data_IF_274326542970
#
_entry.id   IF_274326542970
#
_cell.length_a   1.000
_cell.length_b   1.000
_cell.length_c   1.000
_cell.angle_alpha   90.00
_cell.angle_beta   90.00
_cell.angle_gamma   90.00
#
_symmetry.space_group_name_H-M   'P 1'
#
loop_
_entity.id
_entity.type
_entity.pdbx_description
1 polymer ?
#
# COMPACT_ATOMS: atom_id res chain seq x y z
N UNK A 1 -19.44 16.93 15.90
CA UNK A 1 -19.48 15.68 16.10
C UNK A 1 -19.67 15.52 15.07
N UNK A 2 -18.86 14.69 14.05
CA UNK A 2 -19.18 14.26 12.53
C UNK A 2 -19.50 13.48 12.59
N UNK A 3 -20.28 12.33 14.04
CA UNK A 3 -20.29 11.05 14.55
C UNK A 3 -21.62 10.10 14.06
N UNK A 4 -22.31 10.97 12.91
CA UNK A 4 -23.46 9.98 12.90
C UNK A 4 -23.95 9.76 11.11
N UNK A 5 -22.97 10.71 10.16
CA UNK A 5 -23.52 10.24 8.88
C UNK A 5 -22.74 9.17 8.20
N UNK A 6 -23.25 9.12 7.45
CA UNK A 6 -23.06 7.54 6.80
C UNK A 6 -22.34 8.31 5.29
N UNK A 7 -21.17 8.10 5.13
CA UNK A 7 -20.23 8.49 3.91
C UNK A 7 -19.89 7.43 3.09
N UNK A 8 -20.02 7.26 1.73
CA UNK A 8 -20.11 6.32 0.42
C UNK A 8 -18.91 6.82 -0.32
N UNK A 9 -18.11 6.27 -0.40
CA UNK A 9 -16.82 6.85 -1.08
C UNK A 9 -16.75 5.53 -2.77
N UNK A 10 -16.90 5.65 -3.30
CA UNK A 10 -16.25 5.51 -4.47
C UNK A 10 -14.90 4.84 -4.60
N UNK A 11 -14.70 3.58 -4.89
CA UNK A 11 -13.14 3.69 -4.52
C UNK A 11 -12.84 2.25 -5.22
N UNK A 12 -11.91 2.62 -6.39
CA UNK A 12 -11.01 1.58 -7.43
C UNK A 12 -10.02 0.63 -6.35
N UNK A 13 -10.23 -0.77 -6.91
CA UNK A 13 -9.25 -1.45 -6.13
C UNK A 13 -8.60 -2.90 -7.07
N UNK A 14 -7.20 -2.92 -6.65
CA UNK A 14 -6.61 -3.92 -6.93
C UNK A 14 -6.01 -4.56 -6.05
N UNK A 15 -6.13 -5.94 -6.36
CA UNK A 15 -5.75 -6.89 -4.72
C UNK A 15 -4.38 -6.51 -4.80
N UNK A 16 -3.92 -6.31 -3.43
CA UNK A 16 -2.42 -6.04 -3.37
C UNK A 16 -1.89 -7.35 -2.89
N UNK A 17 -2.31 -9.02 -2.73
CA UNK A 17 -1.69 -9.48 -3.19
C UNK A 17 -1.06 -10.24 -4.34
N UNK A 18 -2.49 -10.01 -5.59
CA UNK A 18 -2.56 -10.45 -7.02
C UNK A 18 -1.16 -9.32 -7.26
N UNK A 19 -1.04 -8.36 -7.38
CA UNK A 19 -0.40 -7.01 -7.50
C UNK A 19 1.00 -7.55 -7.14
N UNK A 20 0.99 -8.15 -5.93
CA UNK A 20 2.65 -8.54 -5.48
C UNK A 20 3.19 -9.92 -6.35
N UNK A 21 2.14 -10.83 -6.41
CA UNK A 21 2.16 -11.79 -7.23
C UNK A 21 2.63 -11.49 -8.52
N UNK A 22 2.08 -10.78 -9.08
CA UNK A 22 2.34 -10.35 -10.52
C UNK A 22 3.90 -9.79 -10.50
N UNK A 23 4.28 -8.83 -9.53
CA UNK A 23 6.02 -8.09 -9.55
C UNK A 23 6.59 -9.21 -9.49
N UNK A 24 6.51 -10.21 -8.27
CA UNK A 24 7.39 -11.55 -7.71
C UNK A 24 7.37 -12.65 -8.83
N UNK A 25 6.33 -12.73 -10.03
CA UNK A 25 6.50 -13.73 -10.82
C UNK A 25 7.17 -13.36 -12.27
N UNK A 26 7.50 -11.85 -12.30
CA UNK A 26 8.33 -11.08 -13.43
C UNK A 26 9.78 -11.44 -13.17
N UNK A 27 10.53 -12.48 -14.11
CA UNK A 27 11.89 -12.64 -14.07
C UNK A 27 13.22 -11.63 -13.64
N UNK A 28 12.92 -10.87 -14.40
CA UNK A 28 13.72 -9.48 -13.86
C UNK A 28 13.60 -9.29 -12.96
N UNK A 29 12.82 -8.58 -12.04
CA UNK A 29 12.19 -8.58 -10.85
C UNK A 29 12.98 -9.26 -9.87
N UNK A 30 12.18 -10.82 -9.95
CA UNK A 30 12.48 -11.68 -8.77
C UNK A 30 13.73 -12.22 -8.63
N UNK A 31 14.73 -11.93 -9.77
CA UNK A 31 16.18 -12.56 -9.81
C UNK A 31 16.86 -11.17 -8.97
N UNK A 32 16.47 -9.72 -8.77
CA UNK A 32 17.20 -8.89 -8.11
C UNK A 32 16.35 -8.40 -7.03
N UNK A 33 15.64 -9.20 -6.08
CA UNK A 33 15.02 -9.00 -5.20
C UNK A 33 16.50 -9.62 -4.37
N UNK A 34 17.33 -8.15 -3.73
CA UNK A 34 18.48 -8.64 -2.89
C UNK A 34 17.83 -8.55 -1.48
N UNK A 35 18.80 -8.58 -0.44
CA UNK A 35 19.18 -8.95 0.92
C UNK A 35 19.26 -7.53 1.05
N UNK A 36 18.70 -6.89 1.83
CA UNK A 36 19.27 -5.51 2.36
C UNK A 36 19.89 -5.73 3.75
N UNK A 37 21.70 -5.08 3.69
CA UNK A 37 22.58 -5.46 4.89
C UNK A 37 21.93 -4.88 6.06
N UNK A 38 21.16 -4.68 6.48
CA UNK A 38 20.58 -4.33 8.01
C UNK A 38 20.58 -5.23 8.70
N UNK A 39 20.99 -5.25 9.69
CA UNK A 39 20.84 -6.58 10.92
C UNK A 39 19.66 -6.80 11.31
N UNK A 40 18.73 -5.76 11.20
CA UNK A 40 17.44 -6.17 11.09
C UNK A 40 16.69 -7.00 10.30
N UNK A 41 17.04 -7.01 8.75
CA UNK A 41 16.75 -7.84 7.61
C UNK A 41 17.70 -8.88 8.05
N UNK A 42 18.78 -9.07 8.34
CA UNK A 42 19.76 -10.48 8.36
C UNK A 42 18.96 -11.31 9.85
N UNK A 43 18.37 -10.10 10.58
CA UNK A 43 17.67 -11.50 11.98
C UNK A 43 16.38 -11.78 10.93
N UNK A 44 15.66 -10.89 10.58
CA UNK A 44 13.97 -11.68 9.90
C UNK A 44 14.68 -12.95 8.98
N UNK A 45 15.95 -12.69 8.02
CA UNK A 45 15.73 -13.93 6.97
C UNK A 45 16.57 -14.99 7.57
N UNK A 46 16.84 -14.83 8.77
CA UNK A 46 17.71 -16.06 10.01
C UNK A 46 16.41 -16.88 10.65
N UNK A 47 14.94 -16.00 10.70
CA UNK A 47 14.01 -16.46 11.23
C UNK A 47 13.27 -16.88 10.37
N UNK A 48 12.98 -16.68 9.05
CA UNK A 48 12.58 -17.66 8.27
C UNK A 48 13.09 -18.14 7.15
N UNK A 49 14.76 -18.87 7.23
CA UNK A 49 15.81 -20.09 7.47
C UNK A 49 15.41 -20.96 8.08
N UNK A 50 14.37 -20.53 9.53
CA UNK A 50 14.24 -21.83 10.50
C UNK A 50 13.05 -22.31 9.88
N UNK A 51 11.92 -21.70 9.69
CA UNK A 51 10.58 -22.49 9.03
C UNK A 51 10.65 -23.54 8.45
N UNK A 52 10.47 -24.52 8.46
CA UNK A 52 10.65 -25.73 7.89
C UNK A 52 9.15 -25.88 6.75
N UNK A 53 8.25 -24.80 6.43
CA UNK A 53 7.57 -24.72 5.91
C UNK A 53 7.52 -23.93 4.26
N UNK A 54 8.78 -22.85 4.93
CA UNK A 54 9.14 -22.15 3.77
C UNK A 54 10.35 -22.56 3.24
N UNK A 55 10.58 -23.02 1.93
CA UNK A 55 11.64 -23.63 1.11
C UNK A 55 12.88 -22.87 1.29
N UNK A 56 13.80 -23.34 1.23
CA UNK A 56 15.41 -22.92 1.67
C UNK A 56 16.07 -21.86 1.16
N UNK A 57 14.85 -21.13 0.33
CA UNK A 57 15.07 -19.73 -0.67
C UNK A 57 13.83 -18.63 0.04
N UNK A 58 13.30 -18.77 1.28
CA UNK A 58 12.20 -17.63 1.01
C UNK A 58 13.31 -16.53 1.68
N UNK A 59 12.36 -15.76 1.00
CA UNK A 59 13.43 -14.25 0.94
C UNK A 59 11.86 -13.16 1.69
N UNK A 60 12.24 -12.33 2.41
CA UNK A 60 11.67 -11.07 2.95
C UNK A 60 11.32 -9.99 1.46
N UNK A 61 10.39 -9.99 1.56
CA UNK A 61 9.60 -8.82 0.32
C UNK A 61 9.43 -7.57 1.59
N UNK A 62 10.37 -6.38 0.88
CA UNK A 62 9.87 -4.75 1.55
C UNK A 62 9.06 -4.18 0.30
N UNK A 63 8.02 -4.16 1.37
CA UNK A 63 6.72 -3.22 0.36
C UNK A 63 6.16 -1.53 0.92
N UNK A 64 7.05 -1.11 -0.34
CA UNK A 64 7.06 0.38 -0.04
C UNK A 64 5.32 0.90 -0.54
N UNK A 65 4.65 1.38 0.35
CA UNK A 65 3.08 1.76 -0.02
C UNK A 65 2.74 3.12 0.33
N UNK A 66 2.80 3.77 -0.60
CA UNK A 66 2.12 5.59 -0.29
C UNK A 66 1.23 5.98 -0.60
N UNK A 67 0.60 7.70 -0.49
CA UNK A 67 -0.16 8.08 -1.14
C UNK A 67 0.30 9.58 -1.94
N UNK A 68 0.46 9.55 -3.28
CA UNK A 68 0.41 11.01 -3.70
C UNK A 68 -0.91 12.21 -3.55
N UNK A 69 -0.01 12.81 -2.63
CA UNK A 69 -1.68 13.70 -2.39
C UNK A 69 -0.89 15.03 -3.23
N UNK A 70 0.30 15.37 -3.92
CA UNK A 70 0.33 16.38 -4.78
C UNK A 70 0.29 16.30 -6.35
N UNK A 71 -0.31 14.77 -6.49
CA UNK A 71 -0.43 14.34 -7.85
C UNK A 71 -1.81 13.85 -8.26
N UNK A 72 -2.46 14.72 -8.05
CA UNK A 72 -4.31 14.39 -8.88
C UNK A 72 -4.54 13.69 -10.22
N UNK A 73 -5.02 12.49 -9.69
CA UNK A 73 -5.25 12.26 -11.35
C UNK A 73 -7.12 11.58 -11.08
N UNK A 74 -7.48 11.33 -12.46
CA UNK A 74 -8.86 11.56 -12.61
C UNK A 74 -9.19 10.55 -13.57
N UNK A 75 -9.83 9.31 -13.14
CA UNK A 75 -10.62 8.69 -13.74
C UNK A 75 -11.93 8.43 -14.18
N UNK A 76 -12.23 8.66 -15.87
CA UNK A 76 -13.73 9.24 -15.90
C UNK A 76 -14.12 10.39 -15.00
N UNK A 77 -15.13 10.92 -14.65
CA UNK A 77 -16.00 11.84 -13.40
C UNK A 77 -15.17 11.67 -12.65
N UNK A 78 -14.51 10.98 -11.91
CA UNK A 78 -13.60 10.42 -10.01
C UNK A 78 -12.69 10.83 -10.59
N UNK A 79 -12.04 11.70 -9.29
CA UNK A 79 -10.85 12.22 -8.82
C UNK A 79 -10.37 11.42 -7.49
N UNK A 80 -9.32 11.02 -7.38
CA UNK A 80 -8.42 10.65 -6.45
C UNK A 80 -6.92 10.77 -6.23
N UNK A 81 -6.51 10.35 -4.97
CA UNK A 81 -4.94 10.77 -4.47
C UNK A 81 -4.80 9.06 -5.20
N UNK A 82 -3.75 8.68 -6.44
CA UNK A 82 -3.01 7.61 -6.77
C UNK A 82 -2.13 7.00 -5.41
N UNK A 83 -2.75 5.88 -4.97
CA UNK A 83 -2.33 4.97 -4.08
C UNK A 83 -0.97 3.99 -4.68
N UNK A 84 0.44 4.56 -4.55
CA UNK A 84 1.85 4.35 -5.06
C UNK A 84 1.95 3.14 -4.15
N UNK A 85 2.31 1.74 -5.04
CA UNK A 85 3.07 0.41 -4.54
C UNK A 85 4.46 0.21 -5.05
N UNK A 86 5.24 0.00 -4.26
CA UNK A 86 6.87 -0.35 -5.28
C UNK A 86 7.35 -1.47 -4.51
N UNK A 87 8.31 -2.19 -4.24
CA UNK A 87 9.22 -3.12 -4.04
C UNK A 87 10.35 -2.46 -3.47
N UNK A 88 10.49 -2.33 -2.32
CA UNK A 88 11.89 -1.31 -1.76
C UNK A 88 12.77 -1.81 -1.82
N UNK A 89 13.49 -3.60 -1.74
CA UNK A 89 14.07 -4.23 -1.95
C UNK A 89 14.88 -4.84 -3.19
N UNK A 90 14.50 -3.89 -4.32
CA UNK A 90 15.46 -4.01 -5.90
C UNK A 90 16.18 -2.77 -5.70
N UNK A 91 16.70 -2.53 -7.02
CA UNK A 91 17.52 -1.29 -7.41
C UNK A 91 16.47 -0.53 -8.06
N UNK A 92 17.32 0.74 -7.76
CA UNK A 92 16.09 1.74 -7.98
C UNK A 92 15.29 2.13 -9.07
N UNK A 93 16.53 1.74 -10.12
CA UNK A 93 16.33 1.62 -11.76
C UNK A 93 15.72 0.86 -12.17
N UNK A 94 14.80 -0.66 -11.16
CA UNK A 94 14.41 -1.20 -11.15
C UNK A 94 12.96 -1.19 -10.55
N UNK A 95 12.89 -0.39 -9.59
CA UNK A 95 11.23 -0.17 -9.01
C UNK A 95 10.73 0.71 -9.74
N UNK A 96 9.77 -0.20 -10.24
CA UNK A 96 8.49 0.34 -10.67
C UNK A 96 7.35 1.23 -9.79
N UNK A 97 6.66 2.06 -10.45
CA UNK A 97 5.76 2.75 -9.72
C UNK A 97 4.42 1.92 -10.26
N UNK A 98 3.87 1.60 -9.40
CA UNK A 98 2.19 0.85 -9.70
C UNK A 98 1.17 1.85 -9.08
N UNK A 99 0.49 1.89 -9.75
CA UNK A 99 -1.11 2.63 -8.93
C UNK A 99 -1.88 1.31 -8.88
N UNK A 100 -2.02 0.96 -7.36
CA UNK A 100 -2.76 -0.01 -7.28
C UNK A 100 -4.06 0.15 -6.71
N UNK A 101 -4.12 1.65 -6.30
CA UNK A 101 -5.97 1.98 -5.83
C UNK A 101 -5.57 3.39 -6.00
N UNK A 102 -6.75 4.20 -5.83
CA UNK A 102 -7.11 5.18 -5.79
C UNK A 102 -8.07 5.82 -4.36
N UNK A 103 -7.38 6.65 -3.37
CA UNK A 103 -7.67 7.16 -2.24
C UNK A 103 -8.70 8.64 -3.12
N UNK A 104 -10.08 8.10 -1.99
CA UNK A 104 -10.84 9.40 -2.32
C UNK A 104 -10.40 10.81 -2.12
N UNK A 105 -10.92 11.89 -2.52
CA UNK A 105 -10.81 13.05 -2.39
C UNK A 105 -12.32 13.36 -1.25
N UNK A 106 -11.87 13.83 -0.12
CA UNK A 106 -13.22 13.84 0.93
C UNK A 106 -13.31 15.49 0.88
N UNK A 107 -14.23 16.34 0.54
CA UNK A 107 -14.37 16.92 0.46
C UNK A 107 -14.92 18.06 1.34
N UNK A 108 -13.89 19.17 1.80
CA UNK A 108 -13.73 20.12 2.85
C UNK A 108 -14.85 20.93 2.35
N UNK A 109 -16.07 21.29 3.43
CA UNK A 109 -16.87 22.01 2.84
C UNK A 109 -16.09 23.57 3.72
N UNK A 110 -16.66 24.82 3.52
CA UNK A 110 -16.16 25.98 4.43
C UNK A 110 -16.82 26.17 5.69
N UNK A 111 -17.45 25.41 6.33
CA UNK A 111 -18.22 24.88 7.44
C UNK A 111 -17.23 23.61 8.36
N UNK A 112 -16.05 23.40 7.36
CA UNK A 112 -15.08 22.04 8.38
C UNK A 112 -13.46 22.59 8.13
N UNK A 113 -13.61 23.75 7.42
CA UNK A 113 -11.94 24.25 7.06
C UNK A 113 -11.65 24.50 8.39
N UNK A 114 -10.20 23.93 8.51
CA UNK A 114 -9.28 24.08 9.77
C UNK A 114 -9.80 23.73 10.87
N UNK A 115 -10.84 22.67 10.83
CA UNK A 115 -10.98 22.27 12.37
C UNK A 115 -10.52 20.88 12.39
N UNK A 116 -9.75 20.37 13.74
CA UNK A 116 -9.40 19.35 13.92
C UNK A 116 -9.88 18.15 13.87
N UNK A 117 -11.39 18.41 14.31
CA UNK A 117 -12.72 17.52 13.89
C UNK A 117 -12.76 16.62 12.60
N UNK A 118 -12.23 17.38 11.14
CA UNK A 118 -12.40 17.54 9.82
C UNK A 118 -10.98 16.77 9.76
N UNK A 119 -10.21 16.74 10.07
CA UNK A 119 -8.83 16.39 10.33
C UNK A 119 -8.71 15.00 10.76
N UNK A 120 -9.26 14.81 11.93
CA UNK A 120 -9.38 13.23 12.54
C UNK A 120 -10.40 12.76 11.74
N UNK A 121 -11.54 13.13 11.05
CA UNK A 121 -12.48 12.66 10.26
C UNK A 121 -11.41 11.71 8.86
N UNK A 122 -10.89 12.75 8.02
CA UNK A 122 -9.79 12.10 7.03
C UNK A 122 -9.06 11.21 7.59
N UNK A 123 -8.69 11.40 8.60
CA UNK A 123 -7.35 9.86 9.03
C UNK A 123 -8.20 8.67 9.53
N UNK A 124 -9.69 9.22 10.04
CA UNK A 124 -10.08 8.15 10.00
C UNK A 124 -10.64 7.08 8.62
N UNK A 125 -11.28 7.94 7.90
CA UNK A 125 -11.28 7.44 6.46
C UNK A 125 -9.97 6.74 6.03
N UNK A 126 -9.24 7.22 5.88
CA UNK A 126 -7.40 6.86 5.45
C UNK A 126 -7.43 6.15 5.92
N UNK A 127 -7.28 5.13 7.25
CA UNK A 127 -6.88 4.18 8.28
C UNK A 127 -7.85 3.03 7.68
N UNK A 128 -9.17 3.07 7.47
CA UNK A 128 -10.53 2.44 7.20
C UNK A 128 -9.99 1.79 5.78
N UNK A 129 -9.43 3.10 4.57
CA UNK A 129 -8.52 2.34 3.46
C UNK A 129 -7.71 1.55 3.61
N UNK A 130 -6.35 2.54 3.81
CA UNK A 130 -5.32 1.24 4.61
C UNK A 130 -5.46 -0.28 4.69
N UNK A 131 -6.38 -0.22 6.12
CA UNK A 131 -6.49 -1.63 6.23
C UNK A 131 -7.70 -2.43 4.90
N UNK A 132 -8.49 -1.60 4.40
CA UNK A 132 -8.81 -2.42 3.05
C UNK A 132 -7.86 -2.85 2.23
N UNK A 133 -7.16 -2.57 2.10
CA UNK A 133 -5.95 -2.77 1.03
C UNK A 133 -4.88 -4.10 1.52
N UNK A 134 -4.32 -3.79 2.87
CA UNK A 134 -4.30 -5.06 3.34
C UNK A 134 -4.99 -6.63 3.51
N UNK A 135 -6.08 -6.37 3.74
CA UNK A 135 -7.24 -7.27 3.62
C UNK A 135 -6.56 -8.84 2.94
N UNK A 136 -6.14 -8.11 2.02
CA UNK A 136 -5.80 -9.25 0.45
C UNK A 136 -4.32 -10.19 1.51
N UNK A 137 -3.66 -9.32 1.95
CA UNK A 137 -2.21 -9.77 2.34
C UNK A 137 -3.06 -10.83 3.72
N UNK A 138 -3.73 -10.86 4.33
CA UNK A 138 -4.61 -10.80 5.70
C UNK A 138 -4.65 -12.82 5.41
N UNK A 139 -5.41 -13.18 4.28
CA UNK A 139 -5.54 -14.38 3.66
C UNK A 139 -3.92 -15.65 3.76
N UNK A 140 -2.76 -15.01 3.82
CA UNK A 140 -1.77 -15.52 3.76
C UNK A 140 -1.01 -15.05 4.50
N UNK A 141 -1.23 -14.77 5.93
CA UNK A 141 -0.70 -14.40 6.77
C UNK A 141 -0.88 -15.57 7.99
#
# INVERSE_FOLDING_TARGET
MLGNQIHDFDIYFHSTWNWIEEVVKHPKIASQIEWNTSDYWWDIQTTLNTDPSLGSNAKPLLLLIYTDKNKLSTFGTTKGYPVIAQIGNVPSDLRGRWVIRWHPIIPEDAQHSDKKGFADFKAVVWHKLALKMFESLLEYS
#
